data_IF_880131031123
#
_entry.id   IF_880131031123
#
_cell.length_a   1.000
_cell.length_b   1.000
_cell.length_c   1.000
_cell.angle_alpha   90.00
_cell.angle_beta   90.00
_cell.angle_gamma   90.00
#
_symmetry.space_group_name_H-M   'P 1'
#
loop_
_entity.id
_entity.type
_entity.pdbx_description
1 polymer ?
#
# COMPACT_ATOMS: atom_id res chain seq x y z
N UNK A 1 -17.62 60.07 -6.15
CA UNK A 1 -17.02 59.15 -5.03
C UNK A 1 -17.36 57.76 -5.26
N UNK A 2 -16.01 57.09 -5.56
CA UNK A 2 -16.11 55.45 -6.16
C UNK A 2 -15.41 54.62 -4.29
N UNK A 3 -16.17 53.94 -4.09
CA UNK A 3 -15.87 53.49 -2.97
C UNK A 3 -15.49 51.88 -3.82
N UNK A 4 -13.89 51.62 -3.40
CA UNK A 4 -13.49 50.48 -3.84
C UNK A 4 -13.71 49.38 -2.76
N UNK A 5 -14.30 48.33 -3.29
CA UNK A 5 -14.52 47.63 -2.28
C UNK A 5 -13.37 46.39 -2.25
N UNK A 6 -12.13 46.22 -1.51
CA UNK A 6 -11.20 45.70 -1.74
C UNK A 6 -11.63 44.25 -1.24
N UNK A 7 -11.77 43.30 -1.92
CA UNK A 7 -12.34 41.88 -1.47
C UNK A 7 -11.19 41.10 -1.34
N UNK A 8 -11.15 40.58 0.05
CA UNK A 8 -10.02 40.23 0.79
C UNK A 8 -10.11 38.32 0.28
N UNK A 9 -9.38 37.76 -0.37
CA UNK A 9 -9.86 36.08 -0.63
C UNK A 9 -8.29 36.03 0.02
N UNK A 10 -9.06 35.09 1.55
CA UNK A 10 -8.57 34.17 2.17
C UNK A 10 -8.30 32.95 1.41
N UNK A 11 -6.56 32.88 1.19
CA UNK A 11 -5.96 31.98 0.93
C UNK A 11 -6.39 30.33 1.63
N UNK A 12 -7.35 29.72 1.80
CA UNK A 12 -6.93 28.61 2.53
C UNK A 12 -5.96 27.78 2.73
N UNK A 13 -4.73 27.71 3.11
CA UNK A 13 -3.69 26.67 2.78
C UNK A 13 -4.51 25.20 3.61
N UNK A 14 -4.32 24.64 2.63
CA UNK A 14 -4.64 23.14 3.57
C UNK A 14 -3.37 22.57 3.69
N UNK A 15 -3.00 22.75 4.86
CA UNK A 15 -1.85 22.13 5.27
C UNK A 15 -2.18 20.04 5.13
N UNK A 16 -1.10 19.47 4.98
CA UNK A 16 -1.26 18.36 5.20
C UNK A 16 -2.01 17.87 6.50
N UNK A 17 -2.68 16.97 6.70
CA UNK A 17 -3.01 16.40 8.04
C UNK A 17 -2.44 15.92 8.73
N UNK A 18 -2.02 15.45 9.81
CA UNK A 18 -0.91 14.85 10.78
C UNK A 18 -0.98 13.88 10.86
N UNK A 19 -2.07 13.14 10.84
CA UNK A 19 -2.62 11.72 10.74
C UNK A 19 -1.86 10.79 9.35
N UNK A 20 -2.14 11.37 8.25
CA UNK A 20 -1.00 11.34 7.23
C UNK A 20 0.35 11.06 7.30
N UNK A 21 1.13 11.71 7.82
CA UNK A 21 2.34 12.00 8.52
C UNK A 21 2.60 10.88 9.18
N UNK A 22 1.22 10.72 10.27
CA UNK A 22 1.70 10.01 11.41
C UNK A 22 1.53 8.47 11.02
N UNK A 23 0.58 8.24 9.83
CA UNK A 23 0.09 6.96 9.05
C UNK A 23 1.20 5.96 8.56
N UNK A 24 2.27 7.42 7.90
CA UNK A 24 3.50 6.67 7.81
C UNK A 24 4.65 6.03 8.50
N UNK A 25 4.86 6.69 9.79
CA UNK A 25 5.21 6.15 10.74
C UNK A 25 4.94 4.54 10.97
N UNK A 26 3.31 5.07 11.45
CA UNK A 26 2.91 3.77 11.97
C UNK A 26 3.04 2.28 10.95
N UNK A 27 2.86 2.53 9.65
CA UNK A 27 2.81 1.61 8.63
C UNK A 27 4.36 1.17 8.30
N UNK A 28 5.64 2.07 8.46
CA UNK A 28 6.79 1.49 8.94
C UNK A 28 6.60 0.31 10.04
N UNK A 29 6.47 0.69 10.76
CA UNK A 29 6.77 -0.05 12.23
C UNK A 29 5.59 -1.35 12.09
N UNK A 30 4.13 -1.53 10.99
CA UNK A 30 3.31 -2.38 11.52
C UNK A 30 4.40 -3.68 9.69
N UNK A 31 4.89 -3.05 8.97
CA UNK A 31 5.56 -3.70 7.62
C UNK A 31 6.44 -4.43 8.58
N UNK A 32 7.78 -3.83 9.60
CA UNK A 32 8.54 -4.32 9.74
C UNK A 32 7.76 -5.42 10.72
N UNK A 33 6.97 -5.35 11.82
CA UNK A 33 6.43 -6.70 12.26
C UNK A 33 5.49 -7.16 11.80
N UNK A 34 4.99 -7.25 10.73
CA UNK A 34 4.23 -8.06 10.28
C UNK A 34 4.51 -8.98 8.80
N UNK A 35 5.41 -8.18 7.98
CA UNK A 35 5.87 -8.29 6.89
C UNK A 35 7.66 -8.93 6.48
N UNK A 36 8.11 -8.12 7.36
CA UNK A 36 9.38 -8.24 7.21
C UNK A 36 9.85 -9.62 7.39
N UNK A 37 9.38 -10.29 8.08
CA UNK A 37 9.59 -12.06 8.28
C UNK A 37 9.36 -12.95 6.76
N UNK A 38 9.19 -12.14 5.99
CA UNK A 38 8.66 -13.04 4.58
C UNK A 38 9.01 -12.19 3.45
N UNK A 39 8.79 -10.70 3.64
CA UNK A 39 9.21 -9.83 2.59
C UNK A 39 10.05 -9.00 3.10
N UNK A 40 11.11 -8.26 2.16
CA UNK A 40 11.89 -7.09 1.80
C UNK A 40 11.26 -6.59 0.96
N UNK A 41 11.85 -5.05 1.16
CA UNK A 41 11.62 -3.68 -0.08
C UNK A 41 12.31 -4.14 -1.44
N UNK A 42 13.50 -4.58 -1.41
CA UNK A 42 14.60 -4.51 -2.29
C UNK A 42 15.25 -5.97 -2.86
N UNK A 43 14.35 -6.77 -2.32
CA UNK A 43 14.95 -8.12 -1.97
C UNK A 43 14.23 -9.00 -1.93
N UNK A 44 14.74 -10.42 -2.63
CA UNK A 44 13.16 -11.31 -2.46
C UNK A 44 13.63 -12.37 -1.67
N UNK A 45 12.41 -12.86 -0.85
CA UNK A 45 12.79 -13.68 0.20
C UNK A 45 11.85 -14.53 -0.13
N UNK A 46 10.77 -15.11 1.05
CA UNK A 46 9.85 -16.06 1.15
C UNK A 46 8.70 -15.62 0.10
N UNK A 47 8.66 -14.24 0.12
CA UNK A 47 7.91 -13.52 -0.56
C UNK A 47 8.70 -12.31 -1.44
N UNK A 48 8.20 -12.02 -2.62
CA UNK A 48 8.60 -11.32 -3.29
C UNK A 48 9.07 -9.29 -2.71
N UNK A 49 9.56 -9.29 -3.53
CA UNK A 49 9.90 -8.00 -3.02
C UNK A 49 8.56 -6.78 -2.77
N UNK A 50 8.73 -5.65 -1.85
CA UNK A 50 7.57 -4.88 -1.96
C UNK A 50 7.74 -3.51 -2.33
N UNK A 51 8.92 -3.33 -3.08
CA UNK A 51 8.76 -1.40 -3.42
C UNK A 51 8.46 -1.39 -4.36
N UNK A 52 7.64 -0.44 -4.74
CA UNK A 52 7.04 -0.53 -5.92
C UNK A 52 5.97 -1.56 -5.97
N UNK A 53 4.84 -1.80 -5.27
CA UNK A 53 4.31 -2.80 -5.32
C UNK A 53 2.74 -2.55 -5.68
N UNK A 54 2.24 -0.88 -5.19
CA UNK A 54 1.24 -0.38 -5.23
C UNK A 54 1.30 0.08 -7.04
N UNK A 55 0.67 -0.45 -7.88
CA UNK A 55 0.70 -0.57 -9.42
C UNK A 55 1.58 -1.30 -10.10
N UNK A 56 1.95 -2.29 -9.47
CA UNK A 56 2.37 -3.59 -10.24
C UNK A 56 1.47 -4.27 -10.71
N UNK A 57 1.42 -4.83 -11.52
CA UNK A 57 0.79 -6.37 -12.29
C UNK A 57 1.38 -7.35 -10.73
N UNK A 58 -0.25 -8.29 -10.66
CA UNK A 58 0.29 -9.37 -9.82
C UNK A 58 1.03 -10.41 -10.89
N UNK A 59 2.35 -11.28 -9.88
CA UNK A 59 2.91 -12.26 -10.29
C UNK A 59 4.59 -11.67 -11.34
N UNK A 60 4.29 -10.49 -11.76
CA UNK A 60 5.01 -9.37 -12.06
C UNK A 60 6.89 -9.99 -12.12
N UNK A 61 7.26 -9.53 -10.68
CA UNK A 61 8.58 -9.99 -9.92
C UNK A 61 9.57 -11.13 -10.93
N UNK A 62 10.21 -10.64 -11.89
CA UNK A 62 10.78 -11.88 -12.67
C UNK A 62 11.46 -12.68 -12.05
N UNK A 63 12.35 -12.12 -10.86
CA UNK A 63 13.28 -12.60 -10.12
C UNK A 63 12.57 -13.55 -8.85
N UNK A 64 11.02 -13.71 -8.79
CA UNK A 64 10.49 -13.77 -7.42
C UNK A 64 9.67 -15.47 -8.47
N UNK A 65 9.60 -16.73 -7.50
CA UNK A 65 9.09 -17.43 -7.98
C UNK A 65 7.71 -17.71 -7.09
N UNK A 66 6.53 -17.42 -8.14
CA UNK A 66 5.29 -16.95 -7.68
C UNK A 66 4.70 -18.47 -7.79
N UNK A 67 3.62 -18.98 -7.02
CA UNK A 67 2.65 -19.97 -7.38
C UNK A 67 1.91 -19.80 -8.63
N UNK A 68 1.77 -21.19 -8.91
CA UNK A 68 0.57 -20.90 -10.43
C UNK A 68 -0.24 -20.03 -10.26
N UNK A 69 -0.86 -20.04 -9.22
CA UNK A 69 -2.28 -18.83 -9.08
C UNK A 69 -1.75 -17.42 -8.96
N UNK A 70 -1.05 -17.09 -8.68
CA UNK A 70 -0.47 -15.67 -8.86
C UNK A 70 0.17 -15.72 -10.00
N UNK A 71 0.83 -16.51 -10.70
CA UNK A 71 1.36 -16.13 -11.86
C UNK A 71 0.29 -16.09 -12.79
N UNK A 72 -0.95 -16.75 -12.43
CA UNK A 72 -1.90 -16.81 -13.84
C UNK A 72 -3.14 -15.09 -13.27
N UNK A 73 -3.01 -15.24 -12.04
CA UNK A 73 -3.56 -13.49 -11.83
C UNK A 73 -3.47 -12.43 -12.04
N UNK A 74 -4.46 -11.55 -12.86
CA UNK A 74 -4.63 -10.74 -13.91
C UNK A 74 -4.87 -9.09 -13.55
N UNK A 75 -4.59 -8.99 -12.48
CA UNK A 75 -4.67 -7.83 -11.27
C UNK A 75 -3.70 -7.06 -11.53
N UNK A 76 -3.86 -5.80 -11.56
CA UNK A 76 -2.55 -4.68 -10.72
C UNK A 76 -2.87 -4.63 -9.62
N UNK A 77 -1.68 -4.52 -8.72
CA UNK A 77 -1.99 -4.60 -6.96
C UNK A 77 -2.55 -2.30 -6.74
N UNK A 78 -3.82 -2.39 -6.05
CA UNK A 78 -3.63 -1.13 -5.74
C UNK A 78 -4.15 -1.28 -4.77
N UNK A 79 -5.01 0.12 -3.45
CA UNK A 79 -5.14 0.30 -2.45
C UNK A 79 -6.46 -1.05 -1.98
N UNK A 80 -7.37 -0.30 -2.81
CA UNK A 80 -8.27 -1.34 -2.76
C UNK A 80 -8.30 -2.78 -2.78
N UNK A 81 -7.36 -3.37 -3.68
CA UNK A 81 -7.34 -4.88 -3.68
C UNK A 81 -6.17 -5.38 -2.58
N UNK A 82 -5.62 -4.42 -2.33
CA UNK A 82 -4.22 -4.83 -1.46
C UNK A 82 -5.04 -4.97 0.16
N UNK A 83 -6.11 -4.14 0.56
CA UNK A 83 -7.10 -4.43 1.85
C UNK A 83 -7.65 -5.49 1.85
N UNK A 84 -7.81 -5.86 0.30
CA UNK A 84 -9.00 -7.02 0.52
C UNK A 84 -8.28 -8.66 0.49
N UNK A 85 -6.79 -8.33 0.03
CA UNK A 85 -5.65 -9.47 -0.04
C UNK A 85 -5.03 -9.56 1.68
N UNK A 86 -5.31 -7.96 1.69
CA UNK A 86 -3.97 -8.81 3.71
C UNK A 86 -5.66 -8.73 4.51
N UNK A 87 -6.87 -8.62 3.85
CA UNK A 87 -7.76 -9.39 4.82
C UNK A 87 -7.76 -10.60 5.00
N UNK A 88 -7.86 -11.35 3.90
CA UNK A 88 -8.09 -12.74 3.55
C UNK A 88 -7.41 -12.92 1.84
N UNK A 89 -6.36 -13.45 1.87
CA UNK A 89 -5.54 -14.04 0.57
C UNK A 89 -6.55 -14.62 -0.96
N UNK A 90 -7.11 -15.70 -0.28
CA UNK A 90 -8.07 -16.47 -0.61
C UNK A 90 -9.11 -16.16 -1.34
N UNK A 91 -9.78 -15.14 -0.67
CA UNK A 91 -11.05 -14.85 -1.51
C UNK A 91 -10.24 -13.61 -2.58
N UNK A 92 -8.98 -13.45 -2.80
CA UNK A 92 -8.51 -12.61 -4.19
C UNK A 92 -7.95 -13.33 -5.14
N UNK A 93 -7.03 -14.03 -4.46
CA UNK A 93 -6.16 -15.11 -5.46
C UNK A 93 -6.26 -16.64 -4.84
N UNK A 94 -7.48 -17.47 -4.98
CA UNK A 94 -7.91 -18.74 -4.45
C UNK A 94 -6.04 -19.45 -4.52
N UNK A 95 -5.75 -20.45 -4.00
CA UNK A 95 -4.72 -21.35 -4.13
C UNK A 95 -3.43 -20.81 -4.26
N UNK A 96 -3.57 -19.22 -3.35
CA UNK A 96 -1.97 -18.89 -3.08
C UNK A 96 -1.29 -19.18 -1.94
N UNK A 97 0.04 -18.84 -2.07
CA UNK A 97 1.20 -19.56 -1.25
C UNK A 97 1.26 -18.33 0.03
N UNK A 98 0.49 -17.21 0.42
CA UNK A 98 0.60 -16.68 1.32
C UNK A 98 -0.36 -16.76 1.93
N UNK A 99 -0.64 -17.56 2.68
CA UNK A 99 -1.21 -17.80 4.10
C UNK A 99 -1.44 -16.43 5.37
N UNK A 100 -1.36 -15.04 5.23
CA UNK A 100 -1.22 -14.55 6.05
C UNK A 100 -2.05 -13.60 5.89
N UNK A 101 -3.16 -12.72 7.38
CA UNK A 101 -4.12 -12.08 7.39
C UNK A 101 -3.15 -10.44 8.31
N UNK A 102 -4.04 -9.88 8.31
CA UNK A 102 -4.32 -8.41 9.28
C UNK A 102 -5.37 -8.04 9.49
N UNK A 103 -6.14 -8.80 10.48
CA UNK A 103 -7.77 -8.55 10.69
C UNK A 103 -8.01 -6.62 10.79
N UNK A 104 -6.81 -5.96 11.85
CA UNK A 104 -7.65 -4.68 11.92
C UNK A 104 -7.61 -3.82 10.57
N UNK A 105 -8.69 -3.32 10.59
CA UNK A 105 -8.41 -2.63 8.93
C UNK A 105 -7.56 -1.14 9.52
N UNK A 106 -7.22 -0.50 10.68
CA UNK A 106 -6.43 0.76 10.96
C UNK A 106 -5.21 0.37 10.11
N UNK A 107 -4.46 -0.96 10.60
CA UNK A 107 -3.42 -1.32 10.52
C UNK A 107 -3.19 -1.73 9.36
N UNK A 108 -4.12 -2.17 8.20
CA UNK A 108 -3.79 -2.69 7.20
C UNK A 108 -3.92 -1.46 6.03
N UNK A 109 -4.57 -0.12 6.40
CA UNK A 109 -4.79 1.27 6.14
C UNK A 109 -3.54 1.82 6.04
N UNK A 110 -2.71 1.29 7.54
CA UNK A 110 -1.29 2.31 7.47
C UNK A 110 -0.33 1.24 6.69
N UNK A 111 -0.66 0.18 6.58
CA UNK A 111 0.57 -0.30 5.74
C UNK A 111 0.49 -0.17 4.53
N UNK A 112 -0.73 -0.25 3.70
CA UNK A 112 -0.99 -0.13 2.53
C UNK A 112 -0.36 1.59 2.45
N UNK A 113 -0.88 2.65 3.05
CA UNK A 113 -0.27 4.05 2.99
C UNK A 113 1.05 4.36 2.75
N UNK A 114 1.52 2.95 3.87
CA UNK A 114 3.27 3.21 3.65
C UNK A 114 3.69 2.77 2.24
N UNK A 115 3.66 1.44 2.15
CA UNK A 115 3.79 0.63 0.48
C UNK A 115 3.20 1.58 -0.52
N UNK A 116 1.98 2.37 -0.42
CA UNK A 116 2.40 3.40 -1.03
C UNK A 116 3.17 4.38 -1.67
N UNK A 117 3.41 5.22 -0.71
CA UNK A 117 4.48 5.90 -0.32
C UNK A 117 5.76 5.81 -0.96
N UNK A 118 6.28 4.25 -1.19
CA UNK A 118 7.49 3.45 -1.68
C UNK A 118 7.49 3.29 -3.39
N UNK A 119 6.22 3.55 -3.52
CA UNK A 119 5.82 3.33 -5.21
C UNK A 119 5.85 4.85 -5.71
N UNK A 120 7.23 4.82 -5.99
CA UNK A 120 7.52 6.17 -7.29
C UNK A 120 6.79 6.18 -8.43
N UNK A 121 6.15 7.44 -8.49
CA UNK A 121 6.06 8.11 -9.72
C UNK A 121 6.92 7.69 -11.07
#
# INVERSE_FOLDING_TARGET
MALAVLALVASWAVLPSKAEAEGGKDGQSLFQRRCAGCHALDADHEGPRLRGVVGRAAGSVKTFQYSEALKNAKHTWNEANLDKWLTDTESVVPDNDMSFRVPNQEERAAIISYLKSLSTP
#
